data_IF_346689533463
#
_entry.id   IF_346689533463
#
_cell.length_a   1.000
_cell.length_b   1.000
_cell.length_c   1.000
_cell.angle_alpha   90.00
_cell.angle_beta   90.00
_cell.angle_gamma   90.00
#
_symmetry.space_group_name_H-M   'P 1'
#
loop_
_entity.id
_entity.type
_entity.pdbx_description
1 polymer ?
#
# COMPACT_ATOMS: atom_id res chain seq x y z
N UNK A 1 6.82 -15.67 10.84
CA UNK A 1 6.82 -15.61 8.98
C UNK A 1 5.27 -14.61 9.01
N UNK A 2 5.58 -13.64 8.10
CA UNK A 2 4.60 -12.52 8.00
C UNK A 2 3.97 -13.13 6.74
N UNK A 3 2.55 -13.51 7.06
CA UNK A 3 1.74 -14.28 5.86
C UNK A 3 1.28 -13.14 4.87
N UNK A 4 0.49 -13.16 3.70
CA UNK A 4 -0.25 -12.77 3.48
C UNK A 4 -1.12 -11.91 3.87
N UNK A 5 -1.78 -12.57 4.58
CA UNK A 5 -2.99 -11.93 5.55
C UNK A 5 -2.61 -10.88 6.03
N UNK A 6 -1.18 -11.01 6.71
CA UNK A 6 -0.88 -9.73 7.62
C UNK A 6 -0.26 -8.94 6.38
N UNK A 7 0.06 -9.07 5.48
CA UNK A 7 0.62 -8.03 5.25
C UNK A 7 -0.77 -7.24 4.21
N UNK A 8 -1.60 -7.61 3.92
CA UNK A 8 -3.01 -7.19 3.33
C UNK A 8 -3.60 -6.13 4.61
N UNK A 9 -3.54 -6.74 5.69
CA UNK A 9 -3.78 -5.90 6.94
C UNK A 9 -3.59 -5.25 7.20
N UNK A 10 -1.89 -5.29 7.22
CA UNK A 10 -1.08 -3.68 7.58
C UNK A 10 -1.04 -2.67 6.22
N UNK A 11 -1.50 -3.21 4.82
CA UNK A 11 -2.17 -2.67 3.63
C UNK A 11 -2.95 -1.73 3.82
N UNK A 12 -4.08 -2.00 4.36
CA UNK A 12 -5.24 -1.99 4.29
C UNK A 12 -5.41 -0.67 5.86
N UNK A 13 -5.14 -1.43 6.71
CA UNK A 13 -4.71 -0.08 8.19
C UNK A 13 -3.95 1.10 7.71
N UNK A 14 -3.01 1.03 6.91
CA UNK A 14 -1.76 2.19 6.55
C UNK A 14 -2.87 2.62 5.55
N UNK A 15 -3.76 2.08 4.56
CA UNK A 15 -4.50 3.33 3.58
C UNK A 15 -5.73 3.97 4.42
N UNK A 16 -6.41 3.21 5.43
CA UNK A 16 -6.72 3.88 6.44
C UNK A 16 -6.76 5.13 6.77
N UNK A 17 -5.58 4.83 7.65
CA UNK A 17 -4.79 5.88 8.47
C UNK A 17 -4.60 6.85 7.61
N UNK A 18 -3.88 6.62 6.21
CA UNK A 18 -3.54 8.03 5.08
C UNK A 18 -4.77 8.63 4.80
N UNK A 19 -5.94 7.88 4.38
CA UNK A 19 -7.28 8.52 4.21
C UNK A 19 -7.68 9.42 5.04
N UNK A 20 -8.08 9.27 6.79
CA UNK A 20 -8.08 9.99 8.33
C UNK A 20 -6.94 10.86 8.16
N UNK A 21 -5.97 10.53 8.30
CA UNK A 21 -4.62 11.41 8.82
C UNK A 21 -4.32 12.19 7.68
N UNK A 22 -4.17 11.63 6.34
CA UNK A 22 -3.49 12.56 5.13
C UNK A 22 -3.96 12.31 4.05
N UNK A 23 -5.30 13.05 4.14
CA UNK A 23 -5.72 12.98 2.92
C UNK A 23 -5.29 13.44 1.79
N UNK A 24 -4.65 14.04 1.79
CA UNK A 24 -3.69 14.95 0.85
C UNK A 24 -2.68 13.72 -0.07
N UNK A 25 -2.42 12.89 0.98
CA UNK A 25 -2.14 11.26 0.30
C UNK A 25 -2.61 10.57 -0.30
N UNK A 26 -3.84 10.91 -0.46
CA UNK A 26 -4.91 10.12 -1.11
C UNK A 26 -4.80 10.34 -2.85
N UNK A 27 -4.81 11.51 -3.16
CA UNK A 27 -3.93 12.07 -4.61
C UNK A 27 -3.47 10.93 -5.40
N UNK A 28 -1.99 10.61 -4.33
CA UNK A 28 -0.94 9.58 -5.31
C UNK A 28 -1.42 7.99 -5.05
N UNK A 29 -2.29 7.69 -3.59
CA UNK A 29 -2.54 6.48 -3.87
C UNK A 29 -3.79 6.08 -5.01
N UNK A 30 -4.61 6.68 -5.22
CA UNK A 30 -5.06 6.72 -6.64
C UNK A 30 -4.62 6.53 -7.64
N UNK A 31 -2.95 7.22 -7.86
CA UNK A 31 -2.58 7.35 -8.79
C UNK A 31 -1.44 5.37 -8.75
N UNK A 32 -1.32 5.53 -7.37
CA UNK A 32 -0.26 4.04 -7.60
C UNK A 32 -1.47 2.98 -7.56
N UNK A 33 -2.78 3.21 -7.41
CA UNK A 33 -3.90 2.15 -7.50
C UNK A 33 -4.04 1.42 -9.04
N UNK A 34 -4.09 2.27 -9.89
CA UNK A 34 -3.49 2.39 -11.65
C UNK A 34 -2.64 1.64 -11.57
N UNK A 35 -1.48 1.51 -10.96
CA UNK A 35 0.05 0.45 -11.17
C UNK A 35 0.03 -0.73 -11.08
N UNK A 36 -1.09 -1.23 -9.63
CA UNK A 36 -0.94 -2.07 -9.35
C UNK A 36 -2.06 -3.26 -10.14
N UNK A 37 -1.74 -4.36 -10.75
CA UNK A 37 -2.11 -5.35 -11.65
C UNK A 37 -3.70 -5.34 -10.70
N UNK A 38 -4.71 -4.70 -11.56
CA UNK A 38 -6.31 -5.03 -10.56
C UNK A 38 -6.32 -6.89 -11.64
N UNK A 39 -6.03 -7.44 -10.70
CA UNK A 39 -6.62 -8.69 -10.17
C UNK A 39 -6.95 -9.25 -11.59
N UNK A 40 -6.22 -9.86 -12.41
CA UNK A 40 -6.49 -10.58 -13.44
C UNK A 40 -5.99 -12.05 -12.72
N UNK A 41 -7.61 -12.68 -11.83
CA UNK A 41 -7.34 -13.77 -11.16
C UNK A 41 -7.24 -14.82 -11.57
N UNK A 42 -6.39 -14.65 -12.36
CA UNK A 42 -6.62 -16.36 -13.26
C UNK A 42 -5.12 -17.33 -13.03
N UNK A 43 -3.81 -16.46 -12.72
CA UNK A 43 -2.98 -17.40 -11.93
C UNK A 43 -1.66 -17.08 -11.26
N UNK A 44 -1.22 -17.39 -10.77
CA UNK A 44 0.13 -16.63 -9.87
C UNK A 44 -0.19 -16.18 -8.80
N UNK A 45 0.16 -17.31 -7.58
CA UNK A 45 0.44 -16.92 -6.00
C UNK A 45 0.55 -15.38 -5.55
N UNK A 46 -0.56 -14.83 -4.83
CA UNK A 46 -0.36 -13.12 -4.87
C UNK A 46 1.22 -13.07 -3.88
N UNK A 47 2.42 -12.22 -4.68
CA UNK A 47 3.62 -12.10 -4.38
C UNK A 47 3.76 -11.44 -3.18
N UNK A 48 4.19 -12.61 -2.33
CA UNK A 48 4.61 -11.78 -0.51
C UNK A 48 5.04 -10.37 -1.06
N UNK A 49 6.41 -10.45 -2.10
CA UNK A 49 7.26 -9.69 -1.66
C UNK A 49 6.59 -8.45 -2.86
N UNK A 50 5.43 -8.67 -3.90
CA UNK A 50 4.94 -7.69 -4.21
C UNK A 50 3.94 -6.70 -3.20
N UNK A 51 3.90 -7.39 -2.14
CA UNK A 51 2.89 -6.81 -1.37
C UNK A 51 3.70 -6.37 -0.27
N UNK A 52 5.00 -6.64 0.05
CA UNK A 52 6.18 -6.35 0.80
C UNK A 52 6.35 -4.80 0.53
N UNK A 53 6.82 -4.73 -0.94
CA UNK A 53 7.27 -4.01 -1.62
C UNK A 53 6.05 -2.67 -2.09
N UNK A 54 5.22 -3.24 -1.99
CA UNK A 54 3.62 -1.95 -1.93
C UNK A 54 3.48 -1.40 -0.34
N UNK A 55 3.73 -2.12 0.80
CA UNK A 55 3.71 -1.37 2.05
C UNK A 55 4.50 -0.77 2.11
N UNK A 56 5.93 -1.47 1.69
CA UNK A 56 7.03 -0.07 2.18
C UNK A 56 6.95 1.15 1.42
N UNK A 57 6.14 0.98 0.25
CA UNK A 57 6.54 2.16 -0.37
C UNK A 57 5.29 3.16 0.03
N UNK A 58 4.15 2.41 0.56
CA UNK A 58 3.23 3.19 1.37
C UNK A 58 3.48 4.06 2.74
N UNK A 59 4.75 2.88 3.19
CA UNK A 59 5.92 3.82 4.40
C UNK A 59 6.60 4.39 4.03
N UNK A 60 7.24 4.28 3.35
CA UNK A 60 8.13 5.62 2.94
C UNK A 60 7.18 7.02 2.42
N UNK A 61 6.05 6.97 1.91
CA UNK A 61 5.29 7.98 1.09
C UNK A 61 5.20 8.59 2.72
N UNK A 62 4.37 7.86 3.53
CA UNK A 62 3.79 8.76 4.83
C UNK A 62 4.99 9.39 5.52
N UNK A 63 6.43 8.53 5.15
CA UNK A 63 7.36 8.96 6.56
C UNK A 63 8.47 10.10 5.09
N UNK A 64 8.24 10.24 4.05
CA UNK A 64 8.40 11.48 3.02
C UNK A 64 7.69 13.09 3.51
N UNK A 65 6.52 12.35 4.03
CA UNK A 65 4.99 13.42 3.81
C UNK A 65 5.66 14.27 5.45
N UNK A 66 5.78 13.38 6.24
CA UNK A 66 6.12 13.56 7.85
C UNK A 66 7.35 14.34 7.91
N UNK A 67 8.22 13.90 7.34
CA UNK A 67 9.54 14.29 7.49
C UNK A 67 9.70 15.99 6.27
N UNK A 68 8.46 16.15 5.88
CA UNK A 68 8.71 17.26 5.12
C UNK A 68 7.24 18.39 5.72
N UNK A 69 6.80 18.22 6.80
CA UNK A 69 6.01 18.81 7.91
C UNK A 69 6.15 18.86 8.83
#
# INVERSE_FOLDING_TARGET
>A
MTTTQQLLTKISQKTIEIKTKHPELQKYLDETRITLPQGDTQSSEIDNDALSNYLNSLNSMVQKYKANT
#
